data_IF_048412294311
#
_entry.id   IF_048412294311
#
_cell.length_a   1.000
_cell.length_b   1.000
_cell.length_c   1.000
_cell.angle_alpha   90.00
_cell.angle_beta   90.00
_cell.angle_gamma   90.00
#
_symmetry.space_group_name_H-M   'P 1'
#
loop_
_entity.id
_entity.type
_entity.pdbx_description
1 polymer ?
#
# COMPACT_ATOMS: atom_id res chain seq x y z
N UNK A 1 5.15 -0.45 -7.11
CA UNK A 1 5.09 0.18 -5.37
C UNK A 1 3.48 0.23 -4.57
N UNK A 2 3.61 -0.29 -3.26
CA UNK A 2 2.65 -0.53 -2.73
C UNK A 2 2.12 0.96 -1.91
N UNK A 3 1.05 1.72 -2.08
CA UNK A 3 0.35 3.09 -1.09
C UNK A 3 -0.59 2.28 -0.31
N UNK A 4 -0.38 2.79 0.81
CA UNK A 4 -1.67 2.52 2.04
C UNK A 4 -1.78 3.74 2.52
N UNK A 5 -3.44 4.56 2.65
CA UNK A 5 -3.72 5.59 3.09
C UNK A 5 -5.24 5.14 4.33
N UNK A 6 -5.54 6.07 4.97
CA UNK A 6 -6.57 6.26 5.66
C UNK A 6 -7.44 7.10 4.97
N UNK A 7 -8.64 6.89 4.59
CA UNK A 7 -9.73 8.15 4.15
C UNK A 7 -10.20 8.80 4.98
N UNK A 8 -10.17 8.91 6.42
CA UNK A 8 -10.12 9.85 7.14
C UNK A 8 -8.77 10.40 7.93
N UNK A 9 -8.17 10.34 7.17
CA UNK A 9 -6.72 10.74 7.92
C UNK A 9 -6.78 12.11 8.21
N UNK A 10 -6.47 12.45 9.40
CA UNK A 10 -7.08 14.40 9.31
C UNK A 10 -5.35 14.69 9.43
N UNK A 11 -4.11 13.81 9.34
CA UNK A 11 -2.92 14.67 9.50
C UNK A 11 -2.32 14.82 8.12
N UNK A 12 -2.92 13.60 7.62
CA UNK A 12 -2.18 13.35 5.74
C UNK A 12 -3.51 13.40 5.13
N UNK A 13 -3.94 14.22 4.21
CA UNK A 13 -5.10 13.75 3.84
C UNK A 13 -4.85 12.97 2.33
N UNK A 14 -6.00 11.93 1.89
CA UNK A 14 -5.83 10.86 1.29
C UNK A 14 -5.34 11.62 -0.52
N UNK A 15 -5.43 12.88 -0.63
CA UNK A 15 -5.89 13.33 -1.47
C UNK A 15 -3.88 13.19 -2.66
N UNK A 16 -3.23 13.40 -1.49
CA UNK A 16 -2.16 13.28 -1.85
C UNK A 16 -1.54 12.04 -2.35
N UNK A 17 -1.58 11.01 -1.83
CA UNK A 17 -1.07 9.61 -1.99
C UNK A 17 -2.35 9.10 -3.21
N UNK A 18 -3.10 9.77 -3.51
CA UNK A 18 -4.04 9.08 -4.84
C UNK A 18 -3.80 9.86 -5.92
N UNK A 19 -2.97 11.08 -5.73
CA UNK A 19 -2.46 11.89 -6.54
C UNK A 19 -1.16 11.38 -7.14
N UNK A 20 -0.18 10.76 -5.93
CA UNK A 20 1.23 10.40 -6.24
C UNK A 20 0.64 8.67 -6.87
N UNK A 21 -0.21 7.73 -6.17
CA UNK A 21 -0.46 6.97 -7.35
C UNK A 21 -1.28 6.93 -8.43
N UNK A 22 -1.91 7.78 -9.24
CA UNK A 22 -2.09 8.37 -9.99
C UNK A 22 -0.99 8.46 -11.12
N UNK A 23 -0.02 9.42 -11.05
CA UNK A 23 1.00 9.85 -11.43
C UNK A 23 1.92 8.39 -11.56
N UNK A 24 2.06 7.42 -10.76
CA UNK A 24 3.01 6.05 -10.88
C UNK A 24 2.34 4.82 -11.62
N UNK A 25 0.94 5.32 -12.02
CA UNK A 25 0.04 4.37 -12.81
C UNK A 25 -0.19 3.12 -12.63
N UNK A 26 0.63 2.55 -13.63
CA UNK A 26 0.40 1.10 -13.76
C UNK A 26 1.46 0.30 -12.87
N UNK A 27 2.39 1.34 -12.13
CA UNK A 27 3.66 1.01 -10.87
C UNK A 27 3.09 1.00 -9.80
N UNK A 28 1.95 1.29 -9.53
CA UNK A 28 1.14 1.49 -8.01
C UNK A 28 -0.32 0.82 -8.22
N UNK A 29 0.15 0.11 -6.59
CA UNK A 29 -1.20 -0.35 -6.35
C UNK A 29 -1.48 0.08 -5.19
N UNK A 30 -2.73 1.12 -5.22
CA UNK A 30 -3.44 1.43 -4.26
C UNK A 30 -4.31 0.55 -2.79
N UNK A 31 -4.30 1.42 -1.68
CA UNK A 31 -4.73 0.40 -0.78
C UNK A 31 -5.79 2.03 0.37
N UNK A 32 -7.08 1.18 0.47
CA UNK A 32 -7.43 2.70 1.09
C UNK A 32 -8.56 1.88 2.51
N UNK A 33 -8.23 2.60 3.13
CA UNK A 33 -8.95 2.12 4.91
C UNK A 33 -9.73 3.28 5.65
N UNK A 34 -10.98 2.87 5.97
CA UNK A 34 -11.95 4.23 6.59
C UNK A 34 -11.42 4.04 7.57
N UNK A 35 -10.10 4.85 7.66
CA UNK A 35 -9.57 5.00 9.61
C UNK A 35 -8.50 6.56 9.54
N UNK A 36 -8.47 6.65 10.22
CA UNK A 36 -7.60 7.62 10.80
C UNK A 36 -6.34 7.40 11.07
N UNK A 37 -5.14 8.81 11.06
CA UNK A 37 -3.69 8.38 11.00
C UNK A 37 -3.16 7.43 11.65
N UNK A 38 -3.23 6.84 13.18
CA UNK A 38 -2.76 6.57 14.01
C UNK A 38 -3.76 5.40 14.31
N UNK A 39 -4.97 4.72 13.85
CA UNK A 39 -5.38 4.24 13.82
C UNK A 39 -5.05 2.37 12.89
N UNK A 40 -4.08 2.46 11.75
CA UNK A 40 -3.29 1.72 11.11
C UNK A 40 -2.45 1.10 12.59
N UNK A 41 -2.10 1.57 13.24
CA UNK A 41 -1.10 0.88 14.32
C UNK A 41 -2.14 0.15 15.47
N UNK A 42 -3.34 0.45 15.49
CA UNK A 42 -4.62 -0.50 16.02
C UNK A 42 -5.14 -1.53 15.28
N UNK A 43 -5.56 -2.75 16.37
CA UNK A 43 -6.07 -3.52 15.65
C UNK A 43 -7.69 -3.45 15.40
N UNK A 44 -8.31 -3.87 14.35
CA UNK A 44 -7.72 -4.64 13.83
C UNK A 44 -7.11 -4.17 12.10
N UNK A 45 -6.71 -2.90 11.63
CA UNK A 45 -6.40 -2.03 10.41
C UNK A 45 -5.01 -2.49 10.66
N UNK A 46 -3.99 -2.76 11.83
CA UNK A 46 -2.81 -3.23 11.91
C UNK A 46 -2.31 -4.48 11.17
N UNK A 47 -3.30 -5.38 11.45
CA UNK A 47 -3.30 -6.40 10.70
C UNK A 47 -3.78 -7.17 9.50
N UNK A 48 -4.51 -5.37 8.91
CA UNK A 48 -4.93 -5.54 7.88
C UNK A 48 -3.87 -4.82 6.93
N UNK A 49 -3.71 -3.46 6.91
CA UNK A 49 -1.79 -3.38 6.42
C UNK A 49 -1.17 -4.20 6.44
N UNK A 50 -0.96 -5.03 7.66
CA UNK A 50 0.43 -5.87 7.38
C UNK A 50 0.54 -6.60 6.52
N UNK A 51 -1.39 -7.26 6.44
CA UNK A 51 -1.35 -8.44 5.21
C UNK A 51 -1.29 -7.73 4.10
N UNK A 52 -1.92 -6.79 3.57
CA UNK A 52 -1.54 -6.29 2.19
C UNK A 52 -0.40 -5.98 2.13
N UNK A 53 0.87 -5.50 3.05
CA UNK A 53 2.09 -5.45 2.95
C UNK A 53 3.04 -6.73 2.28
N UNK A 54 2.63 -7.35 3.40
CA UNK A 54 3.13 -8.78 2.94
C UNK A 54 2.84 -9.66 1.57
N UNK A 55 1.24 -9.42 1.15
CA UNK A 55 0.92 -10.13 -0.13
C UNK A 55 1.69 -9.32 -0.98
N UNK A 56 2.25 -8.26 -0.74
CA UNK A 56 2.61 -6.89 -1.82
C UNK A 56 4.07 -7.68 -2.01
N UNK A 57 4.83 -7.60 -0.77
CA UNK A 57 6.55 -8.10 -1.01
C UNK A 57 6.74 -9.20 -1.43
N UNK A 58 5.97 -10.21 -0.81
CA UNK A 58 5.82 -11.72 -1.03
C UNK A 58 5.85 -11.62 -2.88
N UNK A 59 4.58 -10.99 -3.79
CA UNK A 59 4.55 -10.98 -5.03
C UNK A 59 6.15 -10.25 -5.87
N UNK A 60 6.32 -9.07 -5.48
CA UNK A 60 7.29 -8.65 -5.70
C UNK A 60 8.54 -8.97 -5.57
N UNK A 61 8.81 -9.69 -4.48
CA UNK A 61 10.42 -10.09 -4.13
C UNK A 61 10.06 -11.96 -4.55
N UNK A 62 9.08 -12.28 -5.04
CA UNK A 62 9.28 -13.82 -5.65
C UNK A 62 10.34 -13.94 -6.73
N UNK A 63 11.54 -14.83 -5.95
CA UNK A 63 12.36 -15.24 -6.94
C UNK A 63 12.10 -15.54 -8.32
N UNK A 64 10.94 -16.36 -8.53
CA UNK A 64 11.01 -17.18 -9.87
C UNK A 64 10.14 -15.94 -10.89
N UNK A 65 9.93 -14.56 -10.39
CA UNK A 65 9.63 -13.26 -11.31
C UNK A 65 10.66 -12.84 -11.27
N UNK A 66 11.50 -12.38 -10.54
CA UNK A 66 13.14 -11.22 -10.00
C UNK A 66 14.00 -12.08 -11.25
N UNK A 67 14.27 -13.63 -11.28
CA UNK A 67 14.84 -13.93 -12.24
C UNK A 67 14.59 -13.65 -14.02
N UNK A 68 13.09 -13.87 -13.75
CA UNK A 68 12.75 -13.01 -15.34
C UNK A 68 12.49 -12.12 -15.91
N UNK A 69 12.85 -10.90 -14.94
CA UNK A 69 12.93 -9.61 -15.36
C UNK A 69 15.09 -9.64 -15.86
N UNK A 70 15.59 -10.36 -15.88
CA UNK A 70 17.14 -10.02 -15.58
C UNK A 70 17.95 -11.11 -16.62
N UNK A 71 16.56 -11.68 -17.64
CA UNK A 71 17.31 -12.50 -18.71
C UNK A 71 16.60 -11.76 -19.66
#
# INVERSE_FOLDING_TARGET
MLMQLGTNDRVAPPNAARRAARKAGYWAQLREYPIDHLDTFENPWQRRALADQLDFLTRVLDPLRSAAIHR
#
